data_IF_950287616139
#
_entry.id   IF_950287616139
#
_cell.length_a   1.000
_cell.length_b   1.000
_cell.length_c   1.000
_cell.angle_alpha   90.00
_cell.angle_beta   90.00
_cell.angle_gamma   90.00
#
_symmetry.space_group_name_H-M   'P 1'
#
loop_
_entity.id
_entity.type
_entity.pdbx_description
1 polymer ?
#
# COMPACT_ATOMS: atom_id res chain seq x y z
N UNK A 1 0.27 -21.58 -19.16
CA UNK A 1 0.01 -21.35 -18.59
C UNK A 1 -1.60 -21.59 -18.40
N UNK A 2 -2.26 -22.32 -17.01
CA UNK A 2 -3.32 -22.40 -16.84
C UNK A 2 -4.55 -21.17 -16.41
N UNK A 3 -5.08 -20.58 -17.60
CA UNK A 3 -6.20 -19.02 -17.00
C UNK A 3 -7.02 -19.37 -16.14
N UNK A 4 -6.92 -18.91 -15.14
CA UNK A 4 -7.74 -18.51 -13.94
C UNK A 4 -8.50 -18.05 -14.02
N UNK A 5 -9.94 -18.35 -13.50
CA UNK A 5 -11.22 -17.88 -13.41
C UNK A 5 -11.51 -17.54 -12.70
N UNK A 6 -12.52 -16.27 -11.90
CA UNK A 6 -13.08 -16.32 -11.12
C UNK A 6 -14.45 -16.75 -11.07
N UNK A 7 -14.63 -17.43 -9.78
CA UNK A 7 -16.20 -18.09 -9.65
C UNK A 7 -16.80 -17.24 -8.58
N UNK A 8 -17.66 -17.31 -8.45
CA UNK A 8 -18.76 -16.97 -7.14
C UNK A 8 -19.38 -18.56 -6.58
N UNK A 9 -18.55 -19.21 -5.12
CA UNK A 9 -19.04 -20.00 -4.62
C UNK A 9 -19.86 -19.45 -3.31
N UNK A 10 -21.26 -20.30 -2.50
CA UNK A 10 -22.01 -20.05 -1.44
C UNK A 10 -21.05 -19.97 -0.12
N UNK A 11 -21.03 -18.66 0.19
CA UNK A 11 -20.12 -18.86 1.86
C UNK A 11 -20.12 -20.10 2.55
N UNK A 12 -21.03 -20.91 2.82
CA UNK A 12 -21.86 -21.78 3.53
C UNK A 12 -20.72 -23.27 2.85
N UNK A 13 -20.46 -22.93 1.87
CA UNK A 13 -19.98 -24.47 1.12
C UNK A 13 -18.29 -24.27 1.40
N UNK A 14 -17.62 -23.06 1.67
CA UNK A 14 -15.95 -23.22 1.87
C UNK A 14 -15.85 -23.95 3.12
N UNK A 15 -14.47 -24.71 2.70
CA UNK A 15 -14.26 -25.40 3.71
C UNK A 15 -12.27 -24.90 4.46
N UNK A 16 -13.20 -24.49 5.66
CA UNK A 16 -11.21 -24.02 6.76
C UNK A 16 -10.23 -24.70 6.55
N UNK A 17 -9.03 -24.35 5.98
CA UNK A 17 -8.09 -25.38 6.22
C UNK A 17 -7.78 -25.62 7.97
N UNK A 18 -7.63 -26.73 8.25
CA UNK A 18 -7.60 -27.50 9.79
C UNK A 18 -6.37 -26.93 10.12
N UNK A 19 -5.45 -26.74 9.37
CA UNK A 19 -3.85 -26.88 9.59
C UNK A 19 -3.71 -25.03 9.23
N UNK A 20 -4.57 -24.19 8.50
CA UNK A 20 -4.11 -23.01 9.20
C UNK A 20 -2.84 -22.34 9.93
N UNK A 21 -1.81 -21.97 9.89
CA UNK A 21 -0.64 -21.67 10.50
C UNK A 21 -0.93 -19.87 11.16
N UNK A 22 -1.73 -19.28 10.48
CA UNK A 22 -2.47 -18.00 10.37
C UNK A 22 -3.34 -17.56 11.03
N UNK A 23 -2.94 -17.06 11.93
CA UNK A 23 -4.31 -16.42 13.16
C UNK A 23 -5.18 -15.06 12.62
N UNK A 24 -6.37 -14.90 12.52
CA UNK A 24 -6.69 -13.34 12.65
C UNK A 24 -7.81 -13.10 14.18
N UNK A 25 -7.08 -11.95 14.75
CA UNK A 25 -7.74 -11.35 15.75
C UNK A 25 -9.08 -11.06 15.39
N UNK A 26 -10.54 -10.77 15.81
CA UNK A 26 -11.61 -9.96 16.06
C UNK A 26 -11.24 -8.81 15.14
N UNK A 27 -10.33 -8.09 15.80
CA UNK A 27 -10.45 -6.65 15.48
C UNK A 27 -9.59 -6.73 13.69
N UNK A 28 -8.96 -7.59 13.44
CA UNK A 28 -8.28 -7.58 12.02
C UNK A 28 -9.62 -8.13 11.23
N UNK A 29 -10.32 -9.26 11.54
CA UNK A 29 -11.74 -9.06 10.82
C UNK A 29 -12.73 -8.32 10.68
N UNK A 30 -12.80 -7.18 11.66
CA UNK A 30 -13.31 -6.56 12.02
C UNK A 30 -12.70 -5.45 10.59
N UNK A 31 -11.65 -5.08 10.46
CA UNK A 31 -11.22 -4.16 9.46
C UNK A 31 -10.80 -4.56 8.19
N UNK A 32 -11.03 -6.28 8.12
CA UNK A 32 -11.52 -6.99 6.94
C UNK A 32 -12.49 -6.54 6.30
N UNK A 33 -13.65 -6.90 6.88
CA UNK A 33 -14.69 -6.93 6.65
C UNK A 33 -15.49 -5.42 6.57
N UNK A 34 -14.87 -4.20 6.94
CA UNK A 34 -14.72 -2.61 6.78
C UNK A 34 -14.19 -2.41 5.52
N UNK A 35 -13.09 -2.92 5.18
CA UNK A 35 -12.36 -2.87 4.10
C UNK A 35 -13.18 -3.86 2.65
N UNK A 36 -13.85 -4.50 2.73
CA UNK A 36 -14.81 -5.36 1.59
C UNK A 36 -15.88 -4.50 1.42
N UNK A 37 -16.62 -3.62 2.72
CA UNK A 37 -17.99 -2.93 2.95
C UNK A 37 -17.27 -1.75 2.28
N UNK A 38 -16.46 -1.00 2.19
CA UNK A 38 -15.81 0.18 1.27
C UNK A 38 -15.48 -0.20 0.03
N UNK A 39 -14.70 -0.88 -0.34
CA UNK A 39 -14.05 -1.75 -1.34
C UNK A 39 -14.58 -2.48 -2.61
N UNK A 40 -15.31 -3.23 -1.90
CA UNK A 40 -15.70 -4.33 -2.66
C UNK A 40 -14.78 -5.80 -2.02
N UNK A 41 -15.56 -7.11 -2.62
CA UNK A 41 -14.75 -8.17 -2.47
C UNK A 41 -13.44 -8.43 -3.75
N UNK A 42 -12.82 -7.60 -3.50
CA UNK A 42 -11.40 -7.00 -4.55
C UNK A 42 -10.48 -8.33 -4.76
N UNK A 43 -10.30 -8.83 -3.65
CA UNK A 43 -9.49 -10.26 -3.63
C UNK A 43 -10.27 -11.82 -3.39
N UNK A 44 -9.91 -12.57 -4.61
CA UNK A 44 -11.01 -14.17 -4.27
C UNK A 44 -10.40 -14.37 -2.75
N UNK A 45 -11.32 -15.58 -2.88
CA UNK A 45 -10.45 -16.31 -1.96
C UNK A 45 -9.96 -17.73 -2.82
N UNK A 46 -8.87 -18.22 -2.58
CA UNK A 46 -8.04 -19.53 -2.88
C UNK A 46 -8.80 -20.90 -2.42
N UNK A 47 -9.41 -21.40 -3.85
CA UNK A 47 -9.60 -23.19 -3.64
C UNK A 47 -8.72 -24.24 -4.27
N UNK A 48 -8.84 -25.13 -3.05
CA UNK A 48 -8.34 -26.40 -3.65
C UNK A 48 -8.41 -27.59 -4.44
N UNK A 49 -9.66 -26.80 -5.28
CA UNK A 49 -10.79 -27.45 -6.07
C UNK A 49 -12.15 -28.54 -5.63
N UNK A 50 -11.92 -28.58 -4.22
CA UNK A 50 -12.76 -29.20 -3.11
C UNK A 50 -13.74 -28.11 -2.19
N UNK A 51 -13.66 -27.05 -2.71
CA UNK A 51 -14.24 -26.00 -1.87
C UNK A 51 -13.32 -25.86 -0.21
N UNK A 52 -11.84 -26.30 -0.49
CA UNK A 52 -11.03 -26.47 0.83
C UNK A 52 -10.33 -24.81 0.93
N UNK A 53 -10.25 -23.84 1.51
CA UNK A 53 -9.62 -23.26 1.67
C UNK A 53 -7.80 -22.84 1.46
N UNK A 54 -7.91 -22.36 0.28
CA UNK A 54 -6.35 -22.80 0.61
C UNK A 54 -5.38 -21.10 1.06
N UNK A 55 -5.72 -20.20 0.74
CA UNK A 55 -5.68 -18.42 0.77
C UNK A 55 -6.78 -17.85 1.11
N UNK A 56 -7.17 -17.02 1.92
CA UNK A 56 -8.28 -16.20 2.27
C UNK A 56 -8.97 -16.54 3.25
N UNK A 57 -8.83 -17.33 4.36
CA UNK A 57 -8.93 -17.08 5.59
C UNK A 57 -9.66 -16.10 6.56
N UNK A 58 -9.08 -15.02 6.92
CA UNK A 58 -9.10 -13.79 7.17
C UNK A 58 -10.45 -13.25 6.50
N UNK A 59 -10.34 -13.29 4.81
CA UNK A 59 -11.49 -12.92 3.97
C UNK A 59 -12.95 -13.51 4.05
N UNK A 60 -12.70 -14.55 4.37
CA UNK A 60 -14.07 -15.51 4.52
C UNK A 60 -14.88 -15.27 6.24
N UNK A 61 -14.07 -15.53 7.20
CA UNK A 61 -14.22 -14.86 8.40
C UNK A 61 -14.85 -13.55 8.30
N UNK A 62 -14.70 -12.69 7.81
CA UNK A 62 -15.39 -11.70 7.47
C UNK A 62 -16.52 -11.74 6.70
N UNK A 63 -16.22 -12.28 5.35
CA UNK A 63 -17.89 -12.49 4.81
C UNK A 63 -18.91 -13.37 5.77
N UNK A 64 -18.82 -14.07 6.42
CA UNK A 64 -19.15 -14.45 7.58
C UNK A 64 -20.05 -13.83 8.46
N UNK A 65 -19.00 -12.77 8.76
CA UNK A 65 -19.25 -11.81 9.76
C UNK A 65 -20.44 -10.37 8.90
N UNK A 66 -19.95 -10.41 7.64
CA UNK A 66 -21.12 -9.58 6.60
C UNK A 66 -22.23 -10.30 6.20
N UNK A 67 -22.39 -11.27 6.03
CA UNK A 67 -23.59 -12.53 6.06
C UNK A 67 -23.95 -12.45 4.68
N UNK A 68 -22.39 -12.58 3.95
CA UNK A 68 -22.86 -12.76 2.10
C UNK A 68 -22.54 -13.84 1.86
N UNK A 69 -23.98 -13.97 1.11
CA UNK A 69 -24.65 -15.17 0.84
C UNK A 69 -23.03 -16.06 -0.02
N UNK A 70 -22.72 -15.79 -0.78
CA UNK A 70 -21.55 -15.99 -1.95
C UNK A 70 -20.59 -14.98 -1.73
N UNK A 71 -19.49 -15.27 -1.87
CA UNK A 71 -17.84 -14.82 -2.07
C UNK A 71 -17.03 -15.19 -3.31
N UNK A 72 -16.36 -14.25 -3.94
CA UNK A 72 -15.43 -14.53 -5.35
C UNK A 72 -14.46 -15.18 -4.70
N UNK A 73 -14.00 -16.38 -6.06
CA UNK A 73 -13.34 -17.58 -5.24
C UNK A 73 -12.27 -17.93 -6.74
N UNK A 74 -11.19 -18.75 -6.52
CA UNK A 74 -10.20 -19.27 -7.86
C UNK A 74 -10.03 -20.64 -7.05
N UNK A 75 -9.70 -21.19 -8.36
CA UNK A 75 -9.96 -22.90 -7.94
C UNK A 75 -8.66 -22.89 -8.33
N UNK A 76 -7.48 -23.46 -7.87
CA UNK A 76 -6.13 -24.38 -7.98
C UNK A 76 -6.13 -25.75 -7.99
N UNK A 77 -7.16 -26.32 -8.44
CA UNK A 77 -7.04 -27.71 -8.15
C UNK A 77 -5.93 -28.35 -9.54
N UNK A 78 -4.97 -27.69 -9.65
CA UNK A 78 -4.15 -27.99 -11.00
C UNK A 78 -3.10 -27.83 -10.07
N UNK A 79 -2.77 -27.47 -8.91
CA UNK A 79 -1.73 -28.05 -7.92
C UNK A 79 -1.91 -28.97 -7.11
N UNK A 80 -0.51 -29.88 -7.20
CA UNK A 80 -0.23 -31.00 -5.60
C UNK A 80 -0.15 -30.71 -4.75
N UNK A 81 -0.88 -31.35 -3.60
CA UNK A 81 -0.94 -31.16 -2.11
C UNK A 81 -0.03 -30.70 -1.69
N UNK A 82 1.47 -31.20 -2.30
CA UNK A 82 2.49 -30.30 -1.93
C UNK A 82 2.54 -28.56 -2.00
N UNK A 83 2.50 -28.69 -2.97
CA UNK A 83 2.35 -27.09 -3.62
C UNK A 83 1.41 -26.36 -2.68
N UNK A 84 -0.14 -26.96 -2.80
CA UNK A 84 -0.79 -25.97 -1.85
C UNK A 84 -0.22 -25.29 -0.08
N UNK A 85 0.23 -26.62 0.04
CA UNK A 85 0.45 -26.59 1.31
C UNK A 85 1.85 -25.53 1.62
N UNK A 86 2.41 -25.49 0.48
CA UNK A 86 3.58 -24.72 0.43
C UNK A 86 2.99 -23.21 -0.42
N UNK A 87 2.19 -23.12 -0.59
CA UNK A 87 1.75 -21.99 -1.16
C UNK A 87 1.28 -21.17 -0.04
N UNK A 88 0.35 -21.58 1.12
CA UNK A 88 -0.55 -21.53 2.38
C UNK A 88 0.45 -20.63 3.12
N UNK A 89 1.76 -21.34 3.37
CA UNK A 89 2.70 -20.73 3.56
C UNK A 89 3.32 -19.64 2.93
N UNK A 90 3.82 -19.74 1.90
CA UNK A 90 4.69 -18.80 0.92
C UNK A 90 3.71 -17.48 0.76
N UNK A 91 2.46 -17.36 0.60
CA UNK A 91 1.62 -16.43 0.52
C UNK A 91 1.81 -15.35 1.56
N UNK A 92 1.83 -16.06 2.61
CA UNK A 92 1.70 -15.38 3.94
C UNK A 92 3.21 -14.54 4.11
N UNK A 93 3.95 -15.68 4.02
CA UNK A 93 5.56 -15.01 4.78
C UNK A 93 6.11 -13.82 3.14
N UNK A 94 5.49 -14.23 2.02
CA UNK A 94 6.08 -12.65 0.60
C UNK A 94 5.49 -11.42 1.08
N UNK A 95 3.54 -11.70 1.67
CA UNK A 95 3.13 -10.38 2.51
C UNK A 95 4.33 -9.96 3.24
N UNK A 96 4.83 -10.34 4.36
CA UNK A 96 5.51 -9.67 5.34
C UNK A 96 7.28 -9.20 5.01
N UNK A 97 7.06 -10.24 3.54
CA UNK A 97 8.81 -9.15 2.99
C UNK A 97 8.88 -7.91 2.93
N UNK A 98 7.55 -7.47 2.34
CA UNK A 98 7.12 -5.99 1.91
C UNK A 98 7.57 -4.94 3.19
N UNK A 99 8.01 -3.62 2.74
CA UNK A 99 7.34 -2.91 3.60
C UNK A 99 7.23 -1.73 2.86
N UNK A 100 7.45 -0.54 3.87
CA UNK A 100 6.43 0.88 2.89
C UNK A 100 7.44 1.95 2.98
N UNK A 101 7.72 2.65 1.95
CA UNK A 101 7.74 4.09 1.80
C UNK A 101 7.47 5.18 2.68
N UNK A 102 7.75 5.23 3.83
CA UNK A 102 7.12 5.97 5.11
C UNK A 102 7.36 7.32 4.29
N UNK A 103 7.95 8.19 3.63
CA UNK A 103 7.62 9.42 3.05
C UNK A 103 6.58 9.42 2.37
N UNK A 104 6.25 8.74 1.04
CA UNK A 104 5.33 8.33 -0.17
C UNK A 104 4.31 8.06 1.08
N UNK A 105 4.17 7.19 2.02
CA UNK A 105 2.73 7.01 2.79
C UNK A 105 1.95 8.39 3.41
N UNK A 106 3.17 8.43 3.90
CA UNK A 106 2.80 9.96 5.33
C UNK A 106 2.08 10.62 4.08
N UNK A 107 2.47 10.83 2.37
CA UNK A 107 1.94 11.84 1.71
C UNK A 107 0.72 11.95 1.35
N UNK A 108 0.38 10.39 0.98
CA UNK A 108 -0.88 9.58 0.57
C UNK A 108 -1.93 9.52 1.52
N UNK A 109 -1.38 9.42 2.92
CA UNK A 109 -2.40 9.76 3.82
C UNK A 109 -2.80 10.99 4.04
N UNK A 110 -2.39 11.73 4.01
CA UNK A 110 -2.66 13.43 4.19
C UNK A 110 -3.48 13.92 3.12
N UNK A 111 -3.36 13.78 1.67
CA UNK A 111 -4.05 13.42 0.43
C UNK A 111 -5.34 12.69 0.89
N UNK A 112 -5.29 11.57 1.39
CA UNK A 112 -6.97 11.07 1.90
C UNK A 112 -7.92 11.87 3.00
N UNK A 113 -6.97 12.09 3.79
CA UNK A 113 -7.24 13.31 5.42
C UNK A 113 -8.19 14.37 3.92
N UNK A 114 -7.44 15.41 3.22
CA UNK A 114 -7.58 16.44 2.95
C UNK A 114 -8.84 15.80 1.86
N UNK A 115 -8.85 14.81 1.16
CA UNK A 115 -10.19 14.66 0.45
C UNK A 115 -11.47 14.11 1.35
N UNK A 116 -11.52 13.99 3.15
CA UNK A 116 -12.24 13.77 3.52
C UNK A 116 -12.22 12.09 3.63
N UNK A 117 -11.65 11.26 3.45
CA UNK A 117 -11.53 9.61 3.33
C UNK A 117 -11.41 9.35 4.90
N UNK A 118 -11.96 8.62 5.30
CA UNK A 118 -12.20 7.47 6.79
C UNK A 118 -10.44 6.73 7.03
N UNK A 119 -9.63 7.43 7.20
CA UNK A 119 -7.99 6.71 6.98
C UNK A 119 -8.11 5.53 7.90
N UNK A 120 -9.39 5.21 9.10
CA UNK A 120 -9.59 3.68 10.19
C UNK A 120 -9.70 2.96 9.03
N UNK A 121 -9.99 2.87 8.02
CA UNK A 121 -10.19 2.06 7.09
C UNK A 121 -8.93 1.35 6.06
N UNK A 122 -7.61 2.07 6.13
CA UNK A 122 -6.44 1.86 6.54
C UNK A 122 -5.72 0.76 7.42
N UNK A 123 -6.60 0.50 8.43
CA UNK A 123 -6.23 -0.55 9.03
C UNK A 123 -4.78 -0.15 9.96
N UNK A 124 -4.10 0.76 9.68
CA UNK A 124 -2.78 1.21 10.12
C UNK A 124 -3.04 1.61 11.79
N UNK A 125 -2.30 1.15 12.97
CA UNK A 125 -2.83 1.63 14.56
C UNK A 125 -1.45 3.13 14.24
N UNK A 126 -2.80 3.94 14.84
CA UNK A 126 -2.10 5.22 15.10
C UNK A 126 -0.99 5.62 15.59
N UNK A 127 -0.04 4.50 16.19
CA UNK A 127 1.38 5.07 16.31
C UNK A 127 1.92 4.71 15.41
N UNK A 128 1.98 4.03 13.73
CA UNK A 128 2.43 4.19 12.71
C UNK A 128 2.17 4.75 11.87
N UNK A 129 0.92 5.88 12.03
CA UNK A 129 0.58 7.15 11.68
C UNK A 129 1.11 8.24 12.74
N UNK A 130 1.78 8.07 12.94
CA UNK A 130 2.94 9.79 13.92
C UNK A 130 3.36 9.69 12.39
N UNK A 131 2.96 11.24 12.08
CA UNK A 131 3.82 12.15 11.49
C UNK A 131 5.26 11.86 12.69
N UNK A 132 6.08 12.03 11.81
CA UNK A 132 7.56 11.91 12.98
C UNK A 132 7.36 13.85 13.38
N UNK A 133 7.15 13.84 14.97
CA UNK A 133 6.71 14.92 15.53
C UNK A 133 7.41 15.73 15.44
N UNK A 134 7.83 16.74 13.91
CA UNK A 134 8.57 17.73 13.49
C UNK A 134 8.47 18.47 15.18
N UNK A 135 9.35 18.69 15.81
CA UNK A 135 9.76 19.18 16.82
C UNK A 135 10.01 20.53 16.50
N UNK A 136 8.35 21.10 16.86
CA UNK A 136 7.74 22.69 16.55
C UNK A 136 8.76 23.33 17.57
N UNK A 137 9.59 22.96 18.47
CA UNK A 137 10.05 23.68 19.47
C UNK A 137 11.17 24.63 19.04
N UNK A 138 11.91 24.44 17.93
CA UNK A 138 12.83 25.05 17.24
C UNK A 138 12.05 26.77 16.52
N UNK A 139 10.77 26.49 16.57
CA UNK A 139 9.76 27.41 15.61
C UNK A 139 9.53 28.96 17.06
N UNK A 140 9.88 28.83 18.54
CA UNK A 140 9.94 29.64 18.96
C UNK A 140 10.89 30.66 18.83
N UNK A 141 11.99 30.76 17.85
CA UNK A 141 12.82 31.61 17.30
C UNK A 141 12.46 32.74 16.60
N UNK A 142 12.10 34.25 16.91
CA UNK A 142 11.71 35.02 16.21
C UNK A 142 12.56 35.74 15.22
N UNK A 143 13.81 34.77 14.62
CA UNK A 143 14.62 35.13 13.28
C UNK A 143 13.52 33.91 12.24
N UNK A 144 12.88 32.83 12.45
CA UNK A 144 12.06 32.14 11.51
C UNK A 144 10.57 32.60 10.98
N UNK A 145 10.24 33.48 11.59
CA UNK A 145 8.97 34.37 11.08
C UNK A 145 8.95 34.95 9.21
N UNK A 146 9.81 34.89 8.99
CA UNK A 146 10.49 35.59 7.86
C UNK A 146 10.36 34.26 6.74
N UNK A 147 10.96 33.16 7.32
CA UNK A 147 11.13 32.30 6.51
C UNK A 147 9.69 31.35 6.44
N UNK A 148 8.93 31.25 7.22
CA UNK A 148 8.02 30.63 7.51
C UNK A 148 6.70 31.19 6.32
N UNK A 149 6.85 33.10 6.30
CA UNK A 149 5.99 33.20 5.21
C UNK A 149 6.23 32.92 4.39
N UNK A 150 7.28 32.69 3.33
CA UNK A 150 7.92 32.19 2.11
C UNK A 150 7.35 30.20 2.42
N UNK A 151 7.37 29.47 3.11
CA UNK A 151 7.27 27.82 3.26
C UNK A 151 5.71 28.15 2.94
N UNK A 152 4.73 29.12 3.72
CA UNK A 152 3.51 28.42 3.52
C UNK A 152 3.06 29.23 2.21
N UNK A 153 3.55 29.08 1.21
CA UNK A 153 3.31 29.48 -0.08
C UNK A 153 3.70 28.19 -1.11
N UNK A 154 4.17 27.23 -0.68
CA UNK A 154 4.52 26.36 -1.36
C UNK A 154 4.00 25.22 -0.80
N UNK A 155 2.98 24.61 -1.44
CA UNK A 155 2.43 23.33 -1.55
C UNK A 155 3.28 22.52 -2.60
N UNK A 156 4.23 21.56 -2.48
CA UNK A 156 5.29 20.80 -3.11
C UNK A 156 4.24 20.63 -4.24
N UNK A 157 4.65 20.94 -5.16
CA UNK A 157 4.20 20.08 -6.57
C UNK A 157 5.00 19.34 -7.71
N UNK A 158 4.41 18.00 -7.45
CA UNK A 158 5.39 17.06 -8.45
C UNK A 158 5.13 17.23 -10.05
N UNK A 159 6.24 17.32 -10.49
CA UNK A 159 6.09 17.13 -12.07
C UNK A 159 7.08 15.89 -11.88
N UNK A 160 6.38 15.39 -13.42
CA UNK A 160 6.54 13.48 -13.63
C UNK A 160 7.72 13.79 -14.55
N UNK A 161 8.77 13.42 -14.75
CA UNK A 161 10.18 13.52 -15.29
C UNK A 161 10.00 12.29 -15.95
N UNK A 162 10.25 11.96 -17.72
CA UNK A 162 10.03 10.69 -18.32
C UNK A 162 11.53 10.54 -18.62
N UNK A 163 12.08 9.61 -18.69
CA UNK A 163 13.89 9.56 -19.12
C UNK A 163 13.37 8.30 -19.77
N UNK A 164 14.31 8.25 -21.00
CA UNK A 164 14.57 7.29 -21.63
C UNK A 164 15.12 5.55 -21.32
N UNK A 165 15.08 4.60 -21.22
CA UNK A 165 15.47 3.43 -20.70
C UNK A 165 17.35 3.50 -20.66
N UNK A 166 17.99 4.12 -21.38
CA UNK A 166 18.89 4.17 -21.57
C UNK A 166 19.49 5.05 -20.38
N UNK A 167 18.61 5.99 -19.73
CA UNK A 167 19.31 7.11 -18.92
C UNK A 167 18.66 7.22 -18.21
N UNK A 168 17.71 5.67 -17.26
CA UNK A 168 16.99 6.30 -16.13
C UNK A 168 18.14 5.43 -15.02
N UNK A 169 18.87 4.81 -15.44
CA UNK A 169 19.47 3.77 -14.12
C UNK A 169 20.81 5.34 -13.85
N UNK A 170 20.99 6.12 -14.97
CA UNK A 170 22.31 7.05 -14.61
C UNK A 170 21.01 8.27 -13.62
N UNK A 171 20.00 8.77 -13.80
CA UNK A 171 19.29 9.84 -13.61
C UNK A 171 18.56 9.40 -12.20
N UNK A 172 18.41 8.21 -11.66
CA UNK A 172 18.22 7.71 -10.75
C UNK A 172 19.20 7.78 -9.32
N UNK A 173 20.67 7.56 -9.94
CA UNK A 173 21.75 7.80 -9.29
C UNK A 173 21.98 9.02 -8.69
N UNK A 174 22.11 9.87 -9.89
CA UNK A 174 22.39 11.12 -9.93
C UNK A 174 21.44 11.89 -8.53
N UNK A 175 19.79 11.55 -8.71
CA UNK A 175 18.74 11.86 -8.07
C UNK A 175 18.96 11.71 -5.93
N UNK A 176 19.55 10.50 -6.01
CA UNK A 176 19.91 9.79 -5.20
C UNK A 176 21.51 10.27 -4.06
N UNK A 177 22.52 10.75 -4.80
CA UNK A 177 23.45 11.27 -4.74
C UNK A 177 23.18 12.72 -4.22
N UNK A 178 22.15 13.34 -5.28
CA UNK A 178 22.26 15.18 -4.13
C UNK A 178 21.16 15.13 -3.25
N UNK A 179 20.45 14.34 -2.94
CA UNK A 179 19.52 13.81 -2.16
C UNK A 179 20.21 13.86 -1.02
N UNK A 180 21.30 12.85 -0.74
CA UNK A 180 22.20 12.51 0.17
C UNK A 180 23.24 14.00 0.80
N UNK A 181 23.46 14.73 -0.28
CA UNK A 181 23.96 16.02 -0.08
C UNK A 181 23.14 17.10 0.48
N UNK A 182 22.51 16.72 0.66
CA UNK A 182 20.83 17.72 1.36
C UNK A 182 20.45 18.41 0.02
N UNK A 183 21.09 18.55 -1.23
CA UNK A 183 20.77 19.05 -2.47
C UNK A 183 18.97 18.97 -2.99
N UNK A 184 18.05 19.81 -3.06
CA UNK A 184 17.00 20.12 -3.34
C UNK A 184 16.87 20.30 -5.01
N UNK A 185 16.96 18.83 -5.70
CA UNK A 185 17.07 18.37 -6.99
C UNK A 185 16.20 19.12 -7.75
N UNK A 186 14.80 19.37 -7.74
CA UNK A 186 13.77 19.67 -8.12
C UNK A 186 14.48 21.60 -8.15
N UNK A 187 15.04 22.22 -7.56
CA UNK A 187 15.16 23.46 -7.54
C UNK A 187 16.78 23.71 -8.82
N UNK A 188 17.54 22.30 -8.46
CA UNK A 188 18.60 22.08 -9.37
C UNK A 188 18.24 22.60 -10.91
N UNK A 189 17.13 21.19 -11.19
CA UNK A 189 16.72 21.25 -12.44
C UNK A 189 16.26 22.65 -13.11
N UNK A 190 15.11 23.25 -12.17
CA UNK A 190 14.50 24.34 -12.32
C UNK A 190 15.84 25.45 -13.58
N UNK A 191 16.30 25.64 -12.47
CA UNK A 191 17.88 26.68 -12.56
C UNK A 191 18.60 26.39 -13.75
N UNK A 192 18.66 24.79 -14.06
CA UNK A 192 19.53 24.60 -15.24
C UNK A 192 18.52 25.11 -16.74
N UNK A 193 17.07 24.97 -16.23
CA UNK A 193 16.14 25.24 -17.31
C UNK A 193 16.33 26.49 -17.96
N UNK A 194 15.99 26.77 -16.61
CA UNK A 194 16.19 28.49 -16.67
C UNK A 194 17.53 29.37 -17.37
N UNK A 195 18.44 28.40 -16.70
CA UNK A 195 19.66 29.19 -17.80
C UNK A 195 19.97 28.28 -19.36
N UNK A 196 19.32 27.73 -19.72
CA UNK A 196 19.43 26.90 -20.98
C UNK A 196 18.29 27.93 -21.92
N UNK A 197 17.42 28.43 -21.22
CA UNK A 197 16.26 29.17 -21.86
C UNK A 197 16.78 30.27 -22.17
N UNK A 198 17.80 31.04 -21.51
CA UNK A 198 18.28 32.29 -21.30
C UNK A 198 19.33 32.48 -22.79
N UNK A 199 19.81 31.54 -23.00
CA UNK A 199 20.51 30.79 -24.14
C UNK A 199 20.06 31.06 -25.77
N UNK A 200 18.51 30.98 -25.94
CA UNK A 200 17.58 30.58 -26.99
C UNK A 200 17.51 31.76 -27.31
#
# INVERSE_FOLDING_TARGET
>A
MTKLKINYTKTTDLIPYARNSRTHSELQIGQIASSIREFGFTQPILLDGENGIIAGHGRYQAALKLSMAEVPTIDLAHLTDAQKRAYVIADNKLALNSGWDEQMLELEIQDLRDAGFNIDLLAFDPSELKSADVDYSVLDDEEIDDQLDDMAKGVRKAIQIEFEPDHYEEAQELVKFWREQGGYVGYMLLTYLKAEKSKL
#
